data_IF_493489907074
#
_entry.id   IF_493489907074
#
_cell.length_a   1.000
_cell.length_b   1.000
_cell.length_c   1.000
_cell.angle_alpha   90.00
_cell.angle_beta   90.00
_cell.angle_gamma   90.00
#
_symmetry.space_group_name_H-M   'P 1'
#
loop_
_entity.id
_entity.type
_entity.pdbx_description
1 polymer ?
#
# COMPACT_ATOMS: atom_id res chain seq x y z
N UNK A 1 -2.23 1.63 -24.16
CA UNK A 1 -1.47 1.35 -23.06
C UNK A 1 -1.53 2.94 -22.35
N UNK A 2 -1.92 2.53 -20.99
CA UNK A 2 -1.75 3.55 -19.89
C UNK A 2 -1.15 4.67 -19.52
N UNK A 3 -0.39 5.02 -20.67
CA UNK A 3 -0.31 6.40 -20.17
C UNK A 3 -1.37 7.21 -21.89
N UNK A 4 -1.31 6.33 -22.77
CA UNK A 4 -1.90 7.01 -23.98
C UNK A 4 -3.53 6.88 -23.72
N UNK A 5 -4.00 5.92 -22.93
CA UNK A 5 -5.18 6.15 -22.49
C UNK A 5 -5.71 7.17 -21.06
N UNK A 6 -4.71 7.63 -20.65
CA UNK A 6 -4.66 9.11 -19.55
C UNK A 6 -4.93 8.16 -18.10
N UNK A 7 -4.36 7.00 -18.21
CA UNK A 7 -4.36 6.58 -16.93
C UNK A 7 -3.11 6.49 -15.72
N UNK A 8 -2.40 6.84 -16.34
CA UNK A 8 -0.89 7.48 -15.72
C UNK A 8 -0.34 8.74 -17.32
N UNK A 9 -0.10 10.07 -16.17
CA UNK A 9 0.42 11.33 -16.75
C UNK A 9 1.76 10.70 -17.46
N UNK A 10 2.32 11.35 -18.59
CA UNK A 10 3.43 11.44 -18.84
C UNK A 10 4.63 11.90 -17.89
N UNK A 11 4.74 12.68 -17.37
CA UNK A 11 5.28 12.53 -16.11
C UNK A 11 5.22 11.69 -14.92
N UNK A 12 4.33 10.96 -15.15
CA UNK A 12 4.21 9.90 -13.67
C UNK A 12 4.89 8.70 -14.16
N UNK A 13 5.05 8.35 -15.71
CA UNK A 13 5.68 7.24 -16.20
C UNK A 13 7.41 7.21 -16.12
N UNK A 14 7.93 8.66 -15.50
CA UNK A 14 9.57 8.28 -14.75
C UNK A 14 9.71 7.74 -13.38
N UNK A 15 8.38 7.66 -12.46
CA UNK A 15 8.46 6.79 -11.46
C UNK A 15 9.43 5.38 -11.64
N UNK A 16 8.72 4.54 -12.72
CA UNK A 16 9.48 3.64 -13.03
C UNK A 16 10.25 3.22 -14.10
N UNK A 17 11.69 2.84 -13.50
CA UNK A 17 13.23 2.58 -14.07
C UNK A 17 13.34 1.26 -14.33
N UNK A 18 13.72 1.30 -15.59
CA UNK A 18 13.90 -0.59 -16.22
C UNK A 18 15.71 -0.20 -16.78
N UNK A 19 16.87 -0.86 -16.37
CA UNK A 19 17.91 -0.91 -17.16
C UNK A 19 18.57 -2.32 -17.39
N UNK A 20 19.57 -2.44 -18.67
CA UNK A 20 20.11 -3.96 -18.62
C UNK A 20 20.92 -4.51 -17.32
N UNK A 21 21.34 -3.74 -16.67
CA UNK A 21 21.96 -4.32 -15.71
C UNK A 21 21.96 -3.47 -14.37
N UNK A 22 22.41 -4.23 -13.09
CA UNK A 22 21.99 -3.56 -11.99
C UNK A 22 23.31 -2.48 -11.25
N UNK A 23 23.93 -2.84 -12.44
CA UNK A 23 25.06 -1.13 -12.24
C UNK A 23 24.25 0.00 -13.15
N UNK A 24 23.82 0.00 -13.63
CA UNK A 24 23.26 1.13 -14.08
C UNK A 24 21.73 1.73 -13.73
N UNK A 25 20.72 0.21 -13.05
CA UNK A 25 19.99 1.07 -12.12
C UNK A 25 20.07 1.63 -10.85
N UNK A 26 21.20 1.03 -10.10
CA UNK A 26 21.98 1.60 -9.42
C UNK A 26 22.16 3.44 -9.40
N UNK A 27 22.92 3.58 -10.59
CA UNK A 27 23.52 4.61 -10.99
C UNK A 27 22.49 5.83 -11.36
N UNK A 28 21.11 4.98 -11.95
CA UNK A 28 20.26 5.79 -12.37
C UNK A 28 19.55 6.69 -10.97
N UNK A 29 19.09 5.68 -9.89
CA UNK A 29 18.17 5.94 -8.60
C UNK A 29 19.52 7.03 -7.73
N UNK A 30 20.53 6.68 -8.01
CA UNK A 30 21.69 8.07 -7.30
C UNK A 30 21.71 9.49 -7.98
N UNK A 31 21.58 9.49 -9.52
CA UNK A 31 21.17 10.53 -10.20
C UNK A 31 19.68 11.18 -9.86
N UNK A 32 18.77 10.28 -9.30
CA UNK A 32 17.58 10.79 -9.97
C UNK A 32 16.59 11.77 -8.63
N UNK A 33 16.39 12.94 -9.37
CA UNK A 33 15.86 14.01 -8.92
C UNK A 33 14.33 14.16 -9.39
N UNK A 34 13.34 13.79 -8.06
CA UNK A 34 11.81 13.83 -8.45
C UNK A 34 11.68 15.85 -9.13
N UNK A 35 11.15 15.54 -10.22
CA UNK A 35 10.63 17.08 -11.21
C UNK A 35 9.10 17.33 -10.31
N UNK A 36 8.84 16.54 -9.44
CA UNK A 36 7.33 16.86 -8.68
C UNK A 36 7.05 16.77 -7.30
N UNK A 37 6.91 17.38 -5.95
CA UNK A 37 6.26 16.99 -4.55
C UNK A 37 4.74 16.26 -5.33
N UNK A 38 4.99 14.69 -4.78
CA UNK A 38 4.01 13.58 -4.80
C UNK A 38 3.75 13.83 -3.39
N UNK A 39 2.04 14.48 -3.41
CA UNK A 39 1.56 14.58 -1.91
C UNK A 39 0.29 12.88 -1.91
N UNK A 40 1.02 11.81 -1.78
CA UNK A 40 0.24 11.08 -1.68
C UNK A 40 0.65 10.08 -0.31
N UNK A 41 -0.52 10.64 0.51
CA UNK A 41 -1.20 9.43 1.66
C UNK A 41 -1.43 8.19 1.73
N UNK A 42 -0.78 7.52 2.25
CA UNK A 42 -1.44 6.16 2.27
C UNK A 42 -2.45 5.93 2.82
N UNK A 43 -3.75 5.51 2.52
CA UNK A 43 -4.92 5.33 2.71
C UNK A 43 -4.49 4.23 4.07
N UNK A 44 -4.59 4.68 5.14
CA UNK A 44 -4.44 3.93 6.16
C UNK A 44 -5.80 3.18 6.03
N UNK A 45 -6.32 2.34 6.52
CA UNK A 45 -6.85 1.68 6.72
C UNK A 45 -7.67 1.82 8.27
N UNK A 46 -8.75 2.55 8.08
CA UNK A 46 -9.25 3.50 9.31
C UNK A 46 -10.31 3.03 8.52
N UNK A 47 -10.87 2.17 8.21
CA UNK A 47 -12.22 0.66 8.55
C UNK A 47 -12.19 0.67 10.13
N UNK A 48 -12.73 1.43 10.64
CA UNK A 48 -12.97 0.93 12.42
C UNK A 48 -13.32 -0.85 12.31
N UNK A 49 -12.98 -1.52 12.83
CA UNK A 49 -13.10 -3.01 12.78
C UNK A 49 -14.63 -2.34 13.95
N UNK A 50 -15.79 -2.53 13.27
CA UNK A 50 -16.66 -2.73 14.10
C UNK A 50 -17.37 -4.51 14.66
N UNK A 51 -16.21 -4.77 15.30
CA UNK A 51 -16.26 -6.18 15.64
C UNK A 51 -16.07 -6.20 17.30
N UNK A 52 -16.56 -4.99 17.84
CA UNK A 52 -17.06 -5.44 19.40
C UNK A 52 -18.18 -4.55 19.37
N UNK A 53 -19.37 -5.83 19.34
CA UNK A 53 -20.49 -5.35 19.56
C UNK A 53 -21.33 -6.92 20.03
N UNK A 54 -21.05 -7.71 19.08
CA UNK A 54 -21.58 -9.00 19.21
C UNK A 54 -20.77 -10.59 19.89
N UNK A 55 -19.98 -10.25 20.71
CA UNK A 55 -19.23 -10.63 21.70
C UNK A 55 -19.10 -10.63 23.09
N UNK A 56 -19.98 -10.01 23.52
CA UNK A 56 -20.93 -9.35 24.71
C UNK A 56 -21.55 -11.42 25.45
N UNK A 57 -21.81 -11.69 24.60
CA UNK A 57 -22.64 -12.89 25.05
C UNK A 57 -22.42 -14.51 25.07
N UNK A 58 -21.35 -14.45 26.37
CA UNK A 58 -20.80 -15.57 26.67
C UNK A 58 -21.75 -16.78 27.51
N UNK A 59 -22.71 -16.26 27.84
CA UNK A 59 -24.00 -16.97 28.52
C UNK A 59 -24.27 -18.35 28.16
N UNK A 60 -23.94 -18.76 26.73
CA UNK A 60 -23.94 -20.09 26.42
C UNK A 60 -22.99 -20.94 26.67
N UNK A 61 -21.67 -20.87 27.14
CA UNK A 61 -20.43 -21.43 27.41
C UNK A 61 -20.61 -22.20 28.72
N UNK A 62 -21.14 -23.89 28.47
CA UNK A 62 -20.69 -24.07 29.78
C UNK A 62 -19.76 -24.13 30.72
N UNK A 63 -19.63 -23.58 31.87
CA UNK A 63 -18.41 -23.88 33.01
C UNK A 63 -17.63 -25.37 32.82
N UNK A 64 -16.77 -25.28 32.48
CA UNK A 64 -16.04 -25.86 32.30
C UNK A 64 -15.54 -27.47 33.94
N UNK A 65 -16.29 -27.99 33.64
CA UNK A 65 -15.67 -28.81 35.45
C UNK A 65 -14.59 -29.40 35.33
N UNK A 66 -13.97 -28.48 36.34
CA UNK A 66 -12.73 -29.40 36.93
C UNK A 66 -12.66 -30.51 37.52
N UNK A 67 -12.11 -31.69 37.01
CA UNK A 67 -11.89 -33.06 37.13
C UNK A 67 -10.52 -32.74 38.69
#
# INVERSE_FOLDING_TARGET
MAVDEGFITRAARNIIISTPSAKELIRKFEEYVSEYEANLVWDTENEKQTWIDDISDFSFLPYPTLL
#
